data_IF_959310541262
#
_entry.id   IF_959310541262
#
_cell.length_a   1.000
_cell.length_b   1.000
_cell.length_c   1.000
_cell.angle_alpha   90.00
_cell.angle_beta   90.00
_cell.angle_gamma   90.00
#
_symmetry.space_group_name_H-M   'P 1'
#
loop_
_entity.id
_entity.type
_entity.pdbx_description
1 polymer ?
#
# COMPACT_ATOMS: atom_id res chain seq x y z
N UNK A 1 6.43 2.55 6.92
CA UNK A 1 4.98 1.29 6.37
C UNK A 1 5.99 0.28 6.45
N UNK A 2 6.47 -1.11 7.33
CA UNK A 2 6.57 -2.09 7.19
C UNK A 2 5.63 -2.93 5.95
N UNK A 3 6.10 -2.82 4.15
CA UNK A 3 5.60 -3.13 3.55
C UNK A 3 6.52 -4.61 3.54
N UNK A 4 6.23 -5.86 3.12
CA UNK A 4 6.85 -6.95 2.82
C UNK A 4 7.69 -6.51 1.78
N UNK A 5 9.12 -7.36 1.68
CA UNK A 5 9.76 -7.28 0.40
C UNK A 5 10.07 -8.73 -0.12
N UNK A 6 9.56 -8.32 -1.37
CA UNK A 6 9.14 -9.22 -2.60
C UNK A 6 8.71 -8.52 -3.33
N UNK A 7 8.14 -9.17 -4.91
CA UNK A 7 8.22 -8.93 -6.18
C UNK A 7 6.77 -9.70 -6.49
N UNK A 8 6.36 -10.66 -6.08
CA UNK A 8 4.94 -11.97 -6.31
C UNK A 8 3.86 -11.08 -6.11
N UNK A 9 3.16 -11.34 -7.23
CA UNK A 9 1.60 -10.83 -6.92
C UNK A 9 0.99 -11.01 -5.64
N UNK A 10 1.28 -11.98 -4.80
CA UNK A 10 0.99 -11.82 -3.87
C UNK A 10 1.38 -11.64 -2.48
N UNK A 11 2.78 -10.81 -2.83
CA UNK A 11 3.15 -10.03 -1.77
C UNK A 11 2.64 -8.72 -2.09
N UNK A 12 2.64 -7.88 -3.23
CA UNK A 12 2.21 -7.03 -3.67
C UNK A 12 0.60 -6.64 -3.28
N UNK A 13 -0.20 -7.75 -3.54
CA UNK A 13 -1.65 -7.60 -3.08
C UNK A 13 -1.53 -7.90 -1.51
N UNK A 14 -1.09 -8.51 -0.58
CA UNK A 14 -0.23 -8.11 0.80
C UNK A 14 -0.17 -6.79 1.44
N UNK A 15 0.53 -6.38 0.60
CA UNK A 15 1.14 -4.92 0.52
C UNK A 15 -0.02 -4.34 0.60
N UNK A 16 -0.87 -4.51 -0.37
CA UNK A 16 -2.08 -3.18 -0.68
C UNK A 16 -3.33 -3.15 0.04
N UNK A 17 -3.33 -4.42 0.68
CA UNK A 17 -4.33 -4.60 1.52
C UNK A 17 -3.90 -4.33 3.11
N UNK A 18 -2.80 -4.29 3.24
CA UNK A 18 -2.58 -3.99 4.40
C UNK A 18 -2.36 -2.52 4.68
N UNK A 19 -2.28 -1.71 3.55
CA UNK A 19 -2.47 -0.29 3.60
C UNK A 19 -3.43 0.37 3.69
N UNK A 20 -4.91 -0.64 3.09
CA UNK A 20 -6.31 -0.20 2.84
C UNK A 20 -6.80 -0.26 4.03
N UNK A 21 -6.19 -1.45 4.99
CA UNK A 21 -6.53 -1.78 6.13
C UNK A 21 -6.10 -0.97 7.21
N UNK A 22 -4.95 -0.47 7.18
CA UNK A 22 -4.07 0.99 7.59
C UNK A 22 -5.01 2.50 7.65
N UNK A 23 -5.98 2.72 6.59
CA UNK A 23 -6.80 3.76 6.01
C UNK A 23 -8.24 3.02 6.42
N UNK A 24 -8.31 2.18 6.76
CA UNK A 24 -9.90 1.98 7.83
C UNK A 24 -9.80 2.44 8.62
N UNK A 25 -8.38 2.03 9.54
CA UNK A 25 -8.33 1.86 10.86
C UNK A 25 -7.73 3.56 11.60
N UNK A 26 -6.87 4.05 10.84
CA UNK A 26 -6.47 5.36 10.69
C UNK A 26 -7.25 6.62 10.13
N UNK A 27 -7.41 5.93 9.12
CA UNK A 27 -7.91 7.39 8.00
C UNK A 27 -6.97 7.78 7.27
N UNK A 28 -5.68 6.98 7.29
CA UNK A 28 -3.94 7.48 7.04
C UNK A 28 -3.57 6.04 6.27
N UNK A 29 -3.13 6.49 5.01
CA UNK A 29 -1.61 5.44 4.21
C UNK A 29 -0.56 5.83 4.84
N UNK A 30 0.28 5.79 5.93
CA UNK A 30 1.31 6.15 6.36
C UNK A 30 1.22 7.63 6.38
N UNK A 31 2.15 8.36 5.78
CA UNK A 31 1.97 9.84 6.54
C UNK A 31 1.05 11.05 5.25
N UNK A 32 -0.02 9.86 4.24
CA UNK A 32 -0.49 10.59 3.45
C UNK A 32 -2.21 10.41 4.20
N UNK A 33 -3.20 10.98 3.83
CA UNK A 33 -4.63 10.77 3.97
C UNK A 33 -5.28 10.76 2.99
N UNK A 34 -5.58 9.96 2.27
CA UNK A 34 -6.97 9.78 0.70
C UNK A 34 -8.07 10.98 1.27
N UNK A 35 -8.18 11.27 0.53
CA UNK A 35 -9.51 11.77 0.74
C UNK A 35 -11.02 11.02 0.39
N UNK A 36 -10.57 9.85 -0.02
CA UNK A 36 -11.80 8.67 -0.31
C UNK A 36 -10.73 7.47 -0.53
N UNK A 37 -11.81 6.75 -0.66
CA UNK A 37 -11.70 4.84 -0.63
C UNK A 37 -10.79 4.51 -1.93
N UNK A 38 -11.16 5.39 -3.24
CA UNK A 38 -10.67 5.12 -4.56
C UNK A 38 -9.36 5.80 -4.49
N UNK A 39 -9.21 6.88 -3.81
CA UNK A 39 -7.58 7.56 -3.69
C UNK A 39 -6.80 6.59 -2.98
N UNK A 40 -7.45 6.53 -2.14
CA UNK A 40 -6.63 5.34 -1.09
C UNK A 40 -5.68 3.66 -1.67
N UNK A 41 -6.93 3.42 -2.33
CA UNK A 41 -6.24 2.05 -3.25
C UNK A 41 -5.44 2.57 -4.60
N UNK A 42 -5.57 3.31 -5.36
CA UNK A 42 -4.52 4.47 -5.94
C UNK A 42 -2.56 4.57 -5.58
N UNK A 43 -2.75 5.25 -3.84
CA UNK A 43 -1.75 5.68 -2.94
C UNK A 43 -1.03 4.08 -3.32
N UNK A 44 -1.73 3.16 -1.94
CA UNK A 44 -1.45 1.86 -2.08
C UNK A 44 -1.12 1.19 -3.16
N UNK A 45 -1.43 1.19 -4.36
CA UNK A 45 -0.94 0.18 -5.34
C UNK A 45 0.24 0.76 -6.11
N UNK A 46 0.88 2.54 -6.06
CA UNK A 46 1.66 2.51 -6.36
C UNK A 46 2.58 2.51 -5.33
N UNK A 47 2.72 2.74 -3.75
CA UNK A 47 3.18 2.33 -3.20
C UNK A 47 3.76 0.85 -3.20
N UNK A 48 3.01 0.06 -3.19
CA UNK A 48 3.20 -1.43 -3.40
C UNK A 48 4.38 -1.74 -4.29
N UNK A 49 3.82 -0.95 -5.78
CA UNK A 49 4.63 -1.26 -6.85
C UNK A 49 5.72 -0.46 -7.12
N UNK A 50 6.12 0.29 -6.35
CA UNK A 50 7.29 1.08 -6.32
C UNK A 50 7.95 0.10 -5.52
N UNK A 51 7.52 -0.69 -3.62
CA UNK A 51 8.44 -1.33 -3.31
C UNK A 51 9.10 -2.48 -3.90
N UNK A 52 8.34 -3.05 -4.76
CA UNK A 52 8.26 -4.21 -5.45
C UNK A 52 9.56 -3.89 -6.33
N UNK A 53 9.53 -2.93 -7.08
CA UNK A 53 10.83 -2.21 -7.77
C UNK A 53 12.21 -2.39 -7.11
N UNK A 54 12.22 -1.62 -5.91
CA UNK A 54 13.14 -1.39 -5.01
C UNK A 54 13.32 -2.62 -4.47
N UNK A 55 13.08 -3.50 -4.77
CA UNK A 55 13.46 -4.97 -4.09
C UNK A 55 14.62 -5.15 -4.94
N UNK A 56 15.10 -5.01 -5.81
CA UNK A 56 16.18 -5.83 -6.95
C UNK A 56 17.32 -5.21 -6.19
#
# INVERSE_FOLDING_TARGET
>A
MPLAKGRSKKVISANIAEMMASFKRTGKIGNIRPRNARHARAIASAAAHSKARRSK
#
